data_IF_627430785616
#
_entry.id   IF_627430785616
#
_cell.length_a   1.000
_cell.length_b   1.000
_cell.length_c   1.000
_cell.angle_alpha   90.00
_cell.angle_beta   90.00
_cell.angle_gamma   90.00
#
_symmetry.space_group_name_H-M   'P 1'
#
loop_
_entity.id
_entity.type
_entity.pdbx_description
1 polymer ?
#
# COMPACT_ATOMS: atom_id res chain seq x y z
N UNK A 1 -23.21 7.67 13.64
CA UNK A 1 -23.01 6.60 12.90
C UNK A 1 -23.47 7.22 11.04
N UNK A 2 -22.90 7.23 9.89
CA UNK A 2 -23.78 8.17 8.94
C UNK A 2 -24.08 6.69 7.94
N UNK A 3 -24.68 6.98 6.67
CA UNK A 3 -24.98 5.45 6.38
C UNK A 3 -24.13 5.19 5.34
N UNK A 4 -23.36 6.56 5.13
CA UNK A 4 -22.37 5.68 4.29
C UNK A 4 -20.75 5.22 5.47
N UNK A 5 -20.97 4.87 6.12
CA UNK A 5 -19.91 4.46 7.30
C UNK A 5 -20.37 2.78 6.78
N UNK A 6 -22.12 2.56 7.31
CA UNK A 6 -22.53 1.41 7.66
C UNK A 6 -22.03 0.67 6.11
N UNK A 7 -22.33 1.16 5.14
CA UNK A 7 -22.25 0.61 3.43
C UNK A 7 -20.81 0.42 3.60
N UNK A 8 -19.66 1.55 3.56
CA UNK A 8 -18.22 1.07 3.61
C UNK A 8 -17.99 -0.26 4.28
N UNK A 9 -18.37 -0.12 5.75
CA UNK A 9 -17.97 -1.18 6.79
C UNK A 9 -18.63 -2.45 5.76
N UNK A 10 -19.95 -2.97 5.51
CA UNK A 10 -20.51 -4.01 4.77
C UNK A 10 -19.44 -4.37 4.27
N UNK A 11 -18.94 -3.44 2.97
CA UNK A 11 -18.07 -3.26 1.66
C UNK A 11 -16.68 -3.98 2.42
N UNK A 12 -16.62 -3.94 3.27
CA UNK A 12 -14.29 -4.09 3.91
C UNK A 12 -14.84 -5.13 4.45
N UNK A 13 -15.60 -5.77 4.67
CA UNK A 13 -15.84 -7.01 5.57
C UNK A 13 -16.46 -8.27 4.71
N UNK A 14 -16.98 -7.98 3.46
CA UNK A 14 -17.48 -8.65 2.47
C UNK A 14 -16.50 -8.65 1.72
N UNK A 15 -15.54 -7.82 1.86
CA UNK A 15 -14.46 -7.97 0.65
C UNK A 15 -13.21 -9.08 0.55
N UNK A 16 -12.78 -9.91 0.02
CA UNK A 16 -11.71 -10.77 0.26
C UNK A 16 -10.30 -10.40 1.00
N UNK A 17 -9.88 -9.00 0.02
CA UNK A 17 -9.01 -8.37 0.97
C UNK A 17 -9.16 -7.71 2.38
N UNK A 18 -10.11 -7.02 2.78
CA UNK A 18 -10.75 -6.68 3.78
C UNK A 18 -10.98 -7.47 5.21
N UNK A 19 -11.20 -8.95 4.52
CA UNK A 19 -11.29 -10.23 5.17
C UNK A 19 -9.64 -10.44 5.59
N UNK A 20 -9.02 -10.73 4.89
CA UNK A 20 -7.79 -11.22 4.94
C UNK A 20 -6.60 -10.72 6.34
N UNK A 21 -7.00 -8.70 5.54
CA UNK A 21 -6.02 -8.19 6.80
C UNK A 21 -7.24 -8.14 8.28
N UNK A 22 -7.97 -8.62 7.87
CA UNK A 22 -9.24 -8.65 9.73
C UNK A 22 -8.80 -9.90 10.03
N UNK A 23 -8.91 -11.21 9.69
CA UNK A 23 -7.66 -12.44 10.09
C UNK A 23 -6.21 -12.07 10.56
N UNK A 24 -5.47 -11.33 9.23
CA UNK A 24 -4.14 -10.66 9.91
C UNK A 24 -3.73 -10.51 11.27
N UNK A 25 -4.79 -8.82 11.06
CA UNK A 25 -5.01 -8.08 12.69
C UNK A 25 -4.97 -9.13 13.73
N UNK A 26 -5.95 -10.11 14.02
CA UNK A 26 -6.61 -11.28 15.06
C UNK A 26 -5.17 -12.25 14.99
N UNK A 27 -4.85 -12.99 13.93
CA UNK A 27 -3.57 -13.56 13.91
C UNK A 27 -1.88 -13.01 14.79
N UNK A 28 -1.85 -11.58 14.62
CA UNK A 28 -0.98 -10.54 15.02
C UNK A 28 -1.05 -10.27 16.59
N UNK A 29 -2.57 -10.26 16.82
CA UNK A 29 -3.06 -9.73 18.00
C UNK A 29 -2.61 -11.11 19.52
N UNK A 30 -3.22 -12.39 18.64
CA UNK A 30 -3.13 -13.52 18.98
C UNK A 30 -1.43 -13.76 19.66
N UNK A 31 -0.78 -13.90 18.59
CA UNK A 31 1.25 -13.90 18.72
C UNK A 31 1.23 -13.04 19.61
N UNK A 32 0.85 -11.89 19.61
CA UNK A 32 1.48 -10.64 21.18
C UNK A 32 1.65 -10.81 22.24
N UNK A 33 -0.23 -11.73 22.43
CA UNK A 33 -0.76 -11.76 23.75
C UNK A 33 0.01 -13.06 24.22
N UNK A 34 0.34 -14.34 23.12
CA UNK A 34 1.06 -15.50 23.62
C UNK A 34 2.57 -15.37 23.51
N UNK A 35 3.36 -14.04 22.90
CA UNK A 35 4.60 -14.07 23.34
C UNK A 35 5.03 -13.37 24.46
N UNK A 36 3.80 -12.28 24.75
CA UNK A 36 4.23 -11.27 26.36
C UNK A 36 3.69 -11.93 27.15
N UNK A 37 4.61 -12.68 28.39
CA UNK A 37 2.91 -13.06 29.64
C UNK A 37 3.14 -11.89 30.42
N UNK A 38 3.04 -10.79 30.80
CA UNK A 38 2.26 -9.88 31.24
C UNK A 38 1.23 -9.58 30.57
N UNK A 39 1.12 -9.13 29.34
CA UNK A 39 -0.41 -9.18 28.12
C UNK A 39 -0.89 -10.38 28.55
N UNK A 40 -0.32 -11.82 28.66
CA UNK A 40 -1.17 -12.96 29.20
C UNK A 40 -2.01 -13.06 30.43
N UNK A 41 -1.37 -12.64 31.07
CA UNK A 41 -1.52 -12.42 32.48
C UNK A 41 -2.49 -11.57 32.91
N UNK A 42 -2.74 -10.14 32.09
CA UNK A 42 -3.81 -9.12 32.34
C UNK A 42 -4.59 -9.07 31.41
N UNK A 43 -4.17 -10.23 30.35
CA UNK A 43 -6.05 -10.87 29.65
C UNK A 43 -6.65 -12.05 30.39
N UNK A 44 -5.84 -12.84 31.40
CA UNK A 44 -6.11 -14.03 32.14
C UNK A 44 -7.36 -13.01 33.18
N UNK A 45 -6.66 -12.15 33.92
CA UNK A 45 -7.14 -11.49 34.64
C UNK A 45 -8.67 -10.87 34.93
N UNK A 46 -8.44 -9.72 33.55
CA UNK A 46 -9.74 -9.23 32.75
C UNK A 46 -10.57 -10.57 32.17
N UNK A 47 -10.29 -11.49 32.09
CA UNK A 47 -11.59 -12.33 31.77
C UNK A 47 -12.25 -13.14 32.96
N UNK A 48 -11.19 -13.39 33.82
CA UNK A 48 -11.71 -14.02 34.89
C UNK A 48 -12.47 -12.54 36.00
N UNK A 49 -12.41 -11.85 35.55
CA UNK A 49 -13.08 -10.55 36.24
C UNK A 49 -14.70 -10.22 35.26
N UNK A 50 -14.46 -10.81 34.09
CA UNK A 50 -16.13 -10.50 33.10
C UNK A 50 -16.46 -11.74 33.36
N UNK A 51 -16.00 -12.88 34.16
CA UNK A 51 -16.74 -14.26 33.55
C UNK A 51 -16.77 -14.23 34.76
N UNK A 52 -17.01 -13.29 36.39
CA UNK A 52 -16.82 -14.02 37.43
C UNK A 52 -16.69 -15.33 38.09
N UNK A 53 -15.83 -15.71 37.31
CA UNK A 53 -15.18 -17.18 37.53
C UNK A 53 -14.17 -16.70 38.45
N UNK A 54 -14.00 -17.56 39.78
CA UNK A 54 -12.45 -18.00 40.64
C UNK A 54 -11.55 -17.82 40.06
N UNK A 55 -10.40 -17.23 40.04
CA UNK A 55 -8.88 -17.56 39.04
C UNK A 55 -8.32 -18.54 39.70
N UNK A 56 -9.10 -19.90 40.03
CA UNK A 56 -8.60 -21.31 40.11
C UNK A 56 -8.51 -22.11 39.10
N UNK A 57 -9.02 -21.78 37.70
CA UNK A 57 -9.25 -22.85 36.72
C UNK A 57 -8.42 -22.42 35.34
N UNK A 58 -7.42 -21.47 35.72
CA UNK A 58 -7.15 -21.51 33.97
C UNK A 58 -5.28 -21.15 34.36
N UNK A 59 -4.79 -22.65 33.81
CA UNK A 59 -3.34 -22.29 33.93
C UNK A 59 -2.97 -21.54 32.52
N UNK A 60 -2.12 -20.78 32.69
CA UNK A 60 -1.06 -20.22 31.89
C UNK A 60 -0.55 -20.84 30.27
N UNK A 61 -0.25 -21.83 31.04
CA UNK A 61 0.48 -22.91 30.05
C UNK A 61 -0.38 -22.96 28.92
N UNK A 62 -1.68 -23.77 29.55
CA UNK A 62 -2.49 -24.06 28.82
C UNK A 62 -2.99 -23.20 27.69
N UNK A 63 -3.00 -21.95 27.90
CA UNK A 63 -3.89 -21.04 27.30
C UNK A 63 -2.56 -20.68 26.34
N UNK A 64 -1.47 -20.41 26.84
CA UNK A 64 0.06 -19.90 25.78
C UNK A 64 -0.47 -21.32 24.52
N UNK A 65 -0.65 -22.70 25.18
CA UNK A 65 -0.75 -23.38 23.82
C UNK A 65 -1.84 -23.52 23.12
N UNK A 66 -3.24 -22.82 23.95
CA UNK A 66 -4.30 -22.66 23.16
C UNK A 66 -4.16 -21.70 22.29
N UNK A 67 -3.72 -20.48 22.71
CA UNK A 67 -3.10 -19.04 21.52
C UNK A 67 -2.57 -19.73 20.82
N UNK A 68 -1.68 -20.35 20.92
CA UNK A 68 -0.44 -21.05 19.66
C UNK A 68 -1.19 -21.84 18.49
N UNK A 69 -2.33 -22.80 19.02
CA UNK A 69 -3.13 -23.53 18.00
C UNK A 69 -4.05 -22.73 17.40
N UNK A 70 -4.91 -21.41 18.27
CA UNK A 70 -5.72 -20.66 17.37
C UNK A 70 -4.72 -19.12 16.20
N UNK A 71 -3.49 -19.02 16.57
CA UNK A 71 -2.57 -18.48 15.46
C UNK A 71 -1.96 -19.04 13.84
N UNK A 72 -1.95 -20.67 14.84
CA UNK A 72 -1.98 -21.65 12.94
C UNK A 72 -3.24 -21.29 12.28
N UNK A 73 -4.13 -21.51 13.20
CA UNK A 73 -5.95 -21.56 12.35
C UNK A 73 -5.80 -20.09 11.82
N UNK A 74 -5.93 -19.14 12.45
CA UNK A 74 -5.94 -17.67 11.79
C UNK A 74 -4.84 -17.71 10.25
N UNK A 75 -3.75 -18.55 10.96
CA UNK A 75 -3.17 -18.33 9.57
C UNK A 75 -3.43 -19.11 8.79
N UNK A 76 -3.78 -20.62 8.79
CA UNK A 76 -4.59 -21.70 7.52
C UNK A 76 -5.90 -20.45 7.25
N UNK A 77 -6.91 -20.17 7.47
CA UNK A 77 -7.91 -19.49 7.30
C UNK A 77 -7.50 -18.18 6.10
N UNK A 78 -6.50 -17.36 6.43
CA UNK A 78 -5.93 -16.89 5.23
C UNK A 78 -5.12 -16.69 4.15
N UNK A 79 -4.63 -18.36 4.32
CA UNK A 79 -4.33 -19.25 3.14
C UNK A 79 -5.24 -19.22 2.24
N UNK A 80 -6.52 -19.41 2.73
CA UNK A 80 -7.72 -19.92 1.82
C UNK A 80 -8.14 -18.33 0.87
N UNK A 81 -8.03 -17.01 1.61
CA UNK A 81 -8.58 -15.68 0.70
C UNK A 81 -7.70 -15.93 0.03
N UNK A 82 -5.89 -16.47 -0.13
CA UNK A 82 -5.48 -16.14 -1.03
C UNK A 82 -4.86 -17.46 -2.24
N UNK A 83 -5.59 -18.04 -2.29
CA UNK A 83 -5.22 -19.66 -2.59
C UNK A 83 -4.76 -19.55 -4.37
N UNK A 84 -5.94 -18.76 -4.97
CA UNK A 84 -5.85 -18.10 -6.35
C UNK A 84 -5.48 -17.03 -6.51
N UNK A 85 -4.53 -16.53 -5.52
CA UNK A 85 -4.06 -14.39 -5.87
C UNK A 85 -2.99 -14.97 -6.76
N UNK A 86 -2.03 -15.90 -6.61
CA UNK A 86 -1.04 -16.25 -7.81
C UNK A 86 -1.48 -15.93 -9.21
N UNK A 87 -2.58 -16.22 -9.62
CA UNK A 87 -3.08 -16.19 -10.96
C UNK A 87 -3.03 -14.61 -11.43
N UNK A 88 -3.72 -14.10 -10.51
CA UNK A 88 -3.19 -12.22 -10.17
C UNK A 88 -2.09 -11.63 -10.49
N UNK A 89 -1.34 -12.32 -9.64
CA UNK A 89 0.16 -11.46 -9.88
C UNK A 89 0.95 -12.02 -10.10
N UNK A 90 0.85 -13.21 -11.40
CA UNK A 90 1.38 -13.51 -12.66
C UNK A 90 0.29 -12.70 -13.91
N UNK A 91 -0.27 -12.66 -13.87
CA UNK A 91 -1.15 -11.93 -14.71
C UNK A 91 -1.01 -10.12 -14.68
N UNK A 92 -0.42 -9.82 -13.35
CA UNK A 92 -0.60 -8.25 -13.16
C UNK A 92 1.29 -8.41 -13.79
N UNK A 93 2.15 -9.31 -13.65
CA UNK A 93 3.24 -9.32 -13.57
C UNK A 93 3.52 -9.27 -15.23
N UNK A 94 3.14 -9.93 -15.60
CA UNK A 94 2.82 -10.14 -17.22
C UNK A 94 1.92 -9.00 -18.29
N UNK A 95 1.22 -8.49 -17.49
CA UNK A 95 0.54 -7.16 -18.12
C UNK A 95 1.50 -6.19 -18.59
N UNK A 96 2.54 -6.01 -17.07
CA UNK A 96 3.75 -4.73 -16.98
C UNK A 96 4.47 -5.20 -17.84
N UNK A 97 5.32 -6.39 -17.82
CA UNK A 97 6.23 -6.74 -18.96
C UNK A 97 5.77 -6.74 -20.15
N UNK A 98 4.07 -7.29 -20.68
CA UNK A 98 4.23 -7.06 -22.06
C UNK A 98 3.99 -5.50 -22.28
N UNK A 99 3.78 -4.55 -22.02
CA UNK A 99 3.36 -2.85 -21.61
C UNK A 99 5.05 -2.55 -22.19
N UNK A 100 5.96 -2.71 -21.25
CA UNK A 100 7.71 -2.69 -21.60
C UNK A 100 8.11 -2.77 -23.04
N UNK A 101 7.66 -4.19 -23.47
CA UNK A 101 8.20 -4.84 -24.40
C UNK A 101 7.50 -4.10 -25.69
N UNK A 102 6.16 -3.52 -25.42
CA UNK A 102 5.72 -2.86 -26.83
C UNK A 102 6.18 -1.46 -26.89
N UNK A 103 7.12 -0.66 -25.67
CA UNK A 103 7.10 0.37 -26.13
C UNK A 103 8.66 0.89 -26.90
N UNK A 104 8.96 -0.13 -27.78
CA UNK A 104 9.74 0.02 -28.37
C UNK A 104 11.17 1.03 -28.58
N UNK A 105 11.38 2.07 -27.77
CA UNK A 105 12.42 3.10 -27.47
C UNK A 105 12.61 2.94 -25.94
N UNK A 106 13.74 3.45 -26.16
CA UNK A 106 14.47 3.61 -24.14
C UNK A 106 13.77 2.60 -23.54
N UNK A 107 15.78 2.35 -22.72
CA UNK A 107 15.78 0.83 -21.70
C UNK A 107 14.59 1.53 -20.69
N UNK A 108 13.47 0.48 -20.36
CA UNK A 108 12.74 0.51 -19.31
C UNK A 108 12.85 0.68 -18.22
N UNK A 109 12.62 2.00 -17.29
CA UNK A 109 13.25 2.21 -15.84
C UNK A 109 12.81 1.07 -14.66
N UNK A 110 14.56 1.48 -14.20
CA UNK A 110 14.66 0.18 -13.12
C UNK A 110 13.36 0.30 -12.13
N UNK A 111 12.25 1.26 -11.92
CA UNK A 111 11.21 0.62 -10.74
C UNK A 111 10.41 -0.35 -11.93
N UNK A 112 10.40 -0.30 -13.30
CA UNK A 112 9.38 -1.02 -13.90
C UNK A 112 9.74 -3.10 -13.79
N UNK A 113 11.29 -2.66 -13.90
CA UNK A 113 11.48 -4.06 -14.07
C UNK A 113 11.14 -5.02 -12.53
N UNK A 114 11.48 -3.44 -11.69
CA UNK A 114 11.23 -4.21 -9.71
C UNK A 114 9.60 -4.38 -9.63
N UNK A 115 8.77 -3.72 -10.19
CA UNK A 115 7.39 -4.04 -10.10
C UNK A 115 6.99 -5.51 -10.97
N UNK A 116 7.92 -5.71 -12.06
CA UNK A 116 7.64 -7.16 -13.01
C UNK A 116 7.98 -8.00 -11.98
N UNK A 117 9.61 -7.82 -11.53
CA UNK A 117 10.04 -8.62 -10.72
C UNK A 117 9.48 -9.19 -9.37
N UNK A 118 8.79 -8.04 -8.60
CA UNK A 118 8.14 -8.14 -7.38
C UNK A 118 6.70 -8.79 -7.38
N UNK A 119 6.29 -8.70 -8.55
CA UNK A 119 4.60 -9.57 -8.78
C UNK A 119 5.66 -11.09 -9.40
N UNK A 120 6.24 -11.02 -9.95
CA UNK A 120 6.65 -12.29 -10.49
C UNK A 120 6.82 -13.51 -8.92
N UNK A 121 7.54 -12.23 -8.38
CA UNK A 121 7.88 -13.30 -6.53
C UNK A 121 7.04 -13.50 -6.34
N UNK A 122 6.33 -12.78 -5.53
CA UNK A 122 5.01 -12.29 -4.85
C UNK A 122 3.66 -13.88 -5.88
N UNK A 123 3.59 -13.81 -6.57
CA UNK A 123 3.08 -15.25 -7.71
C UNK A 123 3.52 -16.45 -7.29
N UNK A 124 4.68 -16.42 -7.18
CA UNK A 124 5.84 -17.73 -6.99
C UNK A 124 5.54 -17.96 -5.24
N UNK A 125 5.16 -16.82 -4.23
CA UNK A 125 4.98 -17.43 -3.00
C UNK A 125 3.69 -18.25 -2.91
N UNK A 126 2.90 -17.16 -3.49
CA UNK A 126 1.37 -17.53 -3.58
C UNK A 126 1.04 -18.86 -3.90
N UNK A 127 1.97 -19.52 -5.45
CA UNK A 127 1.91 -20.63 -5.87
C UNK A 127 2.64 -21.78 -4.90
N UNK A 128 3.27 -21.40 -4.21
CA UNK A 128 3.99 -22.47 -3.28
C UNK A 128 3.44 -22.70 -1.87
N UNK A 129 2.88 -21.46 -1.40
CA UNK A 129 1.86 -21.38 -0.19
C UNK A 129 0.34 -22.33 -1.24
N UNK A 130 -0.18 -21.95 -1.93
CA UNK A 130 -1.62 -22.65 -2.53
C UNK A 130 -0.61 -24.36 -2.46
N UNK A 131 0.08 -24.67 -2.47
CA UNK A 131 0.39 -26.12 -3.37
C UNK A 131 0.60 -27.54 -1.44
N UNK A 132 0.68 -26.28 -1.14
CA UNK A 132 0.93 -27.15 0.38
C UNK A 132 -0.86 -26.75 1.45
N UNK A 133 -1.02 -26.21 0.73
CA UNK A 133 -2.65 -25.83 1.37
C UNK A 133 -3.16 -27.46 1.98
N UNK A 134 -3.48 -28.34 1.52
CA UNK A 134 -3.67 -29.91 1.86
C UNK A 134 -3.00 -30.49 3.11
N UNK A 135 -1.92 -30.01 2.98
CA UNK A 135 -0.98 -30.72 4.09
C UNK A 135 -1.10 -29.88 5.24
N UNK A 136 -1.90 -28.60 5.14
CA UNK A 136 -1.37 -27.55 5.83
C UNK A 136 -2.76 -27.79 6.91
N UNK A 137 -3.53 -28.54 6.49
CA UNK A 137 -5.00 -29.29 6.68
C UNK A 137 -4.60 -29.99 8.04
N UNK A 138 -3.12 -30.79 7.87
CA UNK A 138 -3.22 -32.19 9.28
C UNK A 138 -4.14 -32.95 9.40
N UNK A 139 -4.93 -33.61 7.91
CA UNK A 139 -5.69 -34.42 7.92
C UNK A 139 -4.70 -35.45 7.91
N UNK A 140 -5.19 -36.89 8.63
CA UNK A 140 -4.29 -38.00 8.66
C UNK A 140 -4.80 -38.67 7.83
N UNK A 141 -3.59 -39.19 7.12
CA UNK A 141 -3.35 -40.24 5.74
C UNK A 141 -3.82 -39.32 4.57
N UNK A 142 -3.78 -37.95 4.75
CA UNK A 142 -4.16 -36.91 3.28
C UNK A 142 -3.02 -36.09 3.34
N UNK A 143 -1.85 -36.29 3.27
CA UNK A 143 -0.46 -35.87 2.89
C UNK A 143 -0.25 -35.64 1.40
N UNK A 144 0.21 -34.66 0.27
CA UNK A 144 0.36 -34.13 -1.05
C UNK A 144 1.96 -34.68 -0.87
N UNK A 145 2.55 -33.37 0.58
CA UNK A 145 4.06 -33.88 -0.46
C UNK A 145 4.61 -34.42 1.02
N UNK A 146 5.65 -34.94 1.26
CA UNK A 146 6.23 -35.36 2.40
C UNK A 146 6.95 -34.68 3.15
N UNK A 147 6.87 -34.84 4.42
CA UNK A 147 7.03 -33.29 5.67
C UNK A 147 8.65 -32.73 5.55
N UNK A 148 9.34 -33.12 4.66
CA UNK A 148 10.55 -32.28 4.70
C UNK A 148 10.28 -31.78 3.18
N UNK A 149 10.11 -32.03 2.18
CA UNK A 149 9.55 -31.57 1.35
C UNK A 149 8.21 -30.10 1.60
N UNK A 150 7.27 -31.02 2.11
CA UNK A 150 6.36 -29.50 2.82
C UNK A 150 7.28 -28.20 3.40
N UNK A 151 8.47 -28.34 3.91
CA UNK A 151 9.25 -28.01 5.30
C UNK A 151 9.89 -26.95 4.03
N UNK A 152 10.60 -27.51 3.14
CA UNK A 152 11.82 -26.52 1.88
C UNK A 152 10.68 -26.26 1.54
N UNK A 153 9.56 -26.57 0.95
CA UNK A 153 8.57 -25.69 0.10
C UNK A 153 8.36 -24.63 0.62
N UNK A 154 7.77 -24.29 2.23
CA UNK A 154 7.50 -23.62 2.56
C UNK A 154 8.39 -22.45 3.11
N UNK A 155 9.96 -22.82 3.59
CA UNK A 155 10.87 -21.75 3.40
C UNK A 155 11.28 -20.98 2.18
N UNK A 156 11.05 -22.25 1.24
CA UNK A 156 11.35 -21.68 0.06
C UNK A 156 10.33 -20.29 -0.81
N UNK A 157 8.90 -20.42 -0.27
CA UNK A 157 7.90 -19.60 -0.68
C UNK A 157 8.46 -18.47 0.18
N UNK A 158 8.40 -18.68 1.36
CA UNK A 158 9.40 -17.26 2.04
C UNK A 158 10.29 -16.47 1.58
N UNK A 159 11.25 -17.40 0.96
CA UNK A 159 12.51 -16.25 0.10
C UNK A 159 11.74 -15.60 -1.02
N UNK A 160 10.67 -16.17 -1.74
CA UNK A 160 9.88 -15.60 -2.82
C UNK A 160 8.96 -14.20 -2.54
N UNK A 161 8.98 -14.51 -1.20
CA UNK A 161 7.67 -13.25 -0.47
C UNK A 161 8.86 -12.23 0.11
N UNK A 162 9.95 -12.51 0.87
CA UNK A 162 10.79 -11.79 1.22
C UNK A 162 11.20 -11.06 -0.37
N UNK A 163 11.79 -11.68 -1.48
CA UNK A 163 12.26 -11.01 -2.81
C UNK A 163 10.91 -9.85 -3.22
N UNK A 164 9.71 -10.34 -2.97
CA UNK A 164 8.78 -9.47 -3.73
C UNK A 164 8.44 -8.01 -2.79
N UNK A 165 8.95 -8.38 -1.36
CA UNK A 165 8.82 -7.54 -0.87
C UNK A 165 10.32 -6.25 -0.89
N UNK A 166 11.41 -6.72 -1.01
CA UNK A 166 12.54 -5.85 -1.30
C UNK A 166 12.31 -5.36 -2.81
N UNK A 167 12.29 -5.88 -3.72
CA UNK A 167 11.47 -5.16 -4.92
C UNK A 167 10.51 -3.92 -4.74
N UNK A 168 9.57 -4.21 -3.89
CA UNK A 168 8.49 -3.07 -3.71
C UNK A 168 9.51 -2.25 -2.87
N UNK A 169 9.62 -2.05 -1.72
CA UNK A 169 10.76 -1.00 -0.99
C UNK A 169 11.57 -0.66 -2.21
N UNK A 170 12.59 -1.22 -3.09
CA UNK A 170 13.65 -0.38 -4.02
C UNK A 170 12.68 0.47 -5.01
N UNK A 171 11.58 0.07 -5.41
CA UNK A 171 10.83 0.27 -6.66
C UNK A 171 9.95 1.63 -6.04
N UNK A 172 9.41 1.79 -4.54
CA UNK A 172 9.19 2.79 -3.89
C UNK A 172 10.11 3.82 -3.08
N UNK A 173 10.76 3.42 -2.91
CA UNK A 173 12.17 4.36 -2.91
C UNK A 173 12.62 5.05 -3.89
N UNK A 174 12.51 4.39 -5.05
CA UNK A 174 13.45 5.21 -6.34
C UNK A 174 12.13 6.16 -6.75
N UNK A 175 10.79 5.63 -6.57
CA UNK A 175 9.82 6.83 -7.26
C UNK A 175 9.64 8.03 -5.85
N UNK A 176 9.79 7.92 -4.92
CA UNK A 176 10.01 8.93 -3.80
C UNK A 176 11.06 9.34 -4.46
N UNK A 177 12.51 8.94 -4.65
CA UNK A 177 13.41 10.28 -5.19
C UNK A 177 13.20 10.73 -6.22
N UNK A 178 12.32 9.74 -7.55
CA UNK A 178 11.67 10.88 -8.61
C UNK A 178 11.04 11.73 -8.17
N UNK A 179 9.62 11.79 -8.01
CA UNK A 179 8.72 12.66 -7.23
C UNK A 179 9.90 13.81 -6.29
N UNK A 180 10.72 13.66 -5.65
CA UNK A 180 11.52 14.66 -5.37
C UNK A 180 12.39 15.08 -5.76
N UNK A 181 13.14 14.50 -7.05
CA UNK A 181 13.97 15.43 -7.70
C UNK A 181 13.69 15.82 -8.91
N UNK A 182 12.25 15.71 -9.26
CA UNK A 182 11.28 16.30 -10.22
C UNK A 182 10.46 17.22 -9.74
N UNK A 183 10.40 17.67 -8.79
CA UNK A 183 9.93 18.99 -7.80
C UNK A 183 10.18 20.01 -8.68
N UNK A 184 9.95 20.73 -9.73
CA UNK A 184 10.49 22.02 -9.99
C UNK A 184 10.80 22.84 -9.23
N UNK A 185 11.93 23.14 -9.02
CA UNK A 185 12.02 24.39 -8.28
C UNK A 185 11.28 25.55 -8.28
N UNK A 186 10.16 26.20 -7.48
CA UNK A 186 9.38 27.74 -8.08
C UNK A 186 11.08 28.19 -8.40
N UNK A 187 10.78 28.91 -9.52
CA UNK A 187 11.63 30.25 -10.05
C UNK A 187 11.25 31.46 -8.79
N UNK A 188 12.23 31.20 -8.16
CA UNK A 188 12.31 32.47 -6.99
C UNK A 188 13.50 32.68 -7.09
N UNK A 189 13.70 34.03 -7.69
CA UNK A 189 14.87 34.47 -8.10
C UNK A 189 14.63 34.85 -9.64
N UNK A 190 14.01 36.70 -9.81
CA UNK A 190 14.86 37.32 -10.76
C UNK A 190 15.28 37.65 -12.27
N UNK A 191 14.47 37.43 -13.17
CA UNK A 191 14.85 37.37 -14.59
C UNK A 191 14.39 37.86 -15.09
N UNK A 192 14.74 39.16 -14.62
CA UNK A 192 13.86 40.87 -16.08
C UNK A 192 14.84 40.12 -17.66
N UNK A 193 14.00 39.56 -17.93
CA UNK A 193 14.22 38.89 -19.73
C UNK A 193 13.41 39.88 -20.34
N UNK A 194 14.09 41.38 -20.52
CA UNK A 194 13.15 42.06 -21.98
C UNK A 194 13.62 40.74 -23.58
N UNK A 195 13.01 40.68 -24.04
CA UNK A 195 12.82 40.41 -25.29
C UNK A 195 11.66 40.41 -26.19
N UNK A 196 11.02 41.20 -26.74
CA UNK A 196 9.85 41.29 -27.82
C UNK A 196 10.34 39.71 -28.68
N UNK A 197 9.52 39.37 -29.40
CA UNK A 197 9.99 39.04 -30.91
C UNK A 197 8.17 38.65 -30.99
N UNK A 198 7.78 39.70 -31.65
CA UNK A 198 6.56 39.49 -32.94
C UNK A 198 6.77 37.80 -33.22
N UNK A 199 5.69 37.73 -33.56
CA UNK A 199 5.63 36.48 -35.16
C UNK A 199 4.41 35.67 -35.05
N UNK A 200 3.53 35.34 -35.73
CA UNK A 200 2.73 34.21 -36.34
C UNK A 200 2.77 32.79 -35.94
N UNK A 201 1.44 32.49 -36.07
CA UNK A 201 -0.10 32.70 -36.77
C UNK A 201 -0.68 32.03 -35.90
N UNK A 202 -2.23 32.41 -36.33
CA UNK A 202 -3.29 32.02 -36.27
C UNK A 202 -4.52 33.18 -36.78
N UNK A 203 -5.54 33.10 -38.19
CA UNK A 203 -6.31 33.53 -38.49
C UNK A 203 -7.47 33.74 -38.07
N UNK A 204 -8.65 34.68 -38.31
CA UNK A 204 -9.89 34.84 -37.70
C UNK A 204 -9.99 35.46 -36.63
N UNK A 205 -10.51 36.59 -36.22
CA UNK A 205 -12.10 36.91 -37.45
C UNK A 205 -11.80 38.71 -37.30
N UNK A 206 -12.60 39.26 -38.31
CA UNK A 206 -12.54 40.47 -38.83
C UNK A 206 -13.77 41.08 -38.20
N UNK A 207 -13.27 41.92 -37.27
CA UNK A 207 -14.56 43.21 -37.30
C UNK A 207 -14.01 44.39 -38.05
N UNK A 208 -14.36 45.51 -38.52
CA UNK A 208 -13.94 46.67 -39.16
C UNK A 208 -13.94 47.50 -38.52
N UNK A 209 -13.05 48.39 -37.88
CA UNK A 209 -13.76 50.32 -37.59
C UNK A 209 -12.56 50.76 -38.53
N UNK A 210 -12.71 51.61 -39.20
CA UNK A 210 -11.97 52.69 -39.92
C UNK A 210 -10.99 53.52 -39.20
N UNK A 211 -10.98 55.10 -39.74
CA UNK A 211 -9.67 56.02 -39.50
C UNK A 211 -10.04 56.97 -38.24
N UNK A 212 -9.60 57.16 -37.35
CA UNK A 212 -9.53 58.50 -36.72
C UNK A 212 -8.53 58.40 -35.21
N UNK A 213 -8.44 59.50 -35.49
CA UNK A 213 -7.64 60.41 -34.24
C UNK A 213 -6.89 59.67 -33.13
N UNK A 214 -6.29 60.90 -32.55
CA UNK A 214 -5.01 59.90 -31.38
C UNK A 214 -6.44 60.21 -30.57
N UNK A 215 -6.55 58.70 -29.77
CA UNK A 215 -6.65 58.51 -28.28
C UNK A 215 -5.51 57.79 -27.54
N UNK A 216 -4.96 59.11 -26.58
CA UNK A 216 -3.68 57.99 -25.37
C UNK A 216 -4.90 57.85 -24.30
N UNK A 217 -5.20 56.51 -25.05
CA UNK A 217 -6.07 56.04 -24.04
C UNK A 217 -5.30 55.46 -22.66
N UNK A 218 -5.69 56.53 -21.69
CA UNK A 218 -5.40 56.20 -20.19
C UNK A 218 -4.83 54.59 -20.01
N UNK A 219 -3.45 54.68 -19.72
CA UNK A 219 -3.13 53.00 -19.49
C UNK A 219 -3.53 52.80 -18.03
N UNK A 220 -4.84 52.19 -18.05
CA UNK A 220 -5.86 51.79 -16.98
C UNK A 220 -5.15 50.98 -15.93
N UNK A 221 -4.44 51.30 -15.01
CA UNK A 221 -3.60 50.54 -13.89
C UNK A 221 -3.74 50.33 -12.89
N UNK A 222 -5.32 50.67 -12.94
CA UNK A 222 -6.30 49.43 -12.07
C UNK A 222 -6.72 48.31 -12.71
N UNK A 223 -6.59 48.15 -14.38
CA UNK A 223 -7.55 47.38 -14.77
C UNK A 223 -6.00 46.02 -15.02
N UNK A 224 -5.00 46.59 -15.37
CA UNK A 224 -3.70 46.29 -15.38
C UNK A 224 -3.42 45.28 -13.97
N UNK A 225 -3.68 46.12 -12.77
CA UNK A 225 -3.50 45.52 -11.39
C UNK A 225 -4.33 44.51 -11.26
N UNK A 226 -5.33 44.45 -11.33
CA UNK A 226 -6.49 43.26 -11.45
C UNK A 226 -6.40 42.11 -12.17
N UNK A 227 -5.07 42.56 -13.39
CA UNK A 227 -5.11 41.23 -14.30
C UNK A 227 -3.67 40.27 -13.43
N UNK A 228 -3.18 41.36 -13.28
CA UNK A 228 -2.27 40.78 -12.04
C UNK A 228 -2.59 40.21 -11.18
N UNK A 229 -3.53 40.69 -10.11
CA UNK A 229 -3.62 39.98 -9.12
C UNK A 229 -4.49 38.55 -9.59
N UNK A 230 -5.73 38.32 -10.50
CA UNK A 230 -5.84 37.33 -10.90
C UNK A 230 -4.52 36.19 -11.46
N UNK A 231 -3.81 36.60 -12.51
CA UNK A 231 -2.37 35.59 -12.37
C UNK A 231 -2.41 35.10 -10.98
N UNK A 232 -1.71 36.33 -10.59
CA UNK A 232 -0.89 35.70 -9.39
C UNK A 232 -1.63 34.69 -8.36
N UNK A 233 -2.97 35.03 -8.21
CA UNK A 233 -3.89 34.00 -6.94
C UNK A 233 -4.05 32.68 -8.00
N UNK A 234 -4.19 32.85 -9.67
CA UNK A 234 -4.25 31.34 -9.90
C UNK A 234 -2.85 30.42 -9.86
N UNK A 235 -1.57 31.25 -10.18
CA UNK A 235 -0.66 30.69 -9.95
C UNK A 235 -0.47 30.64 -8.21
N UNK A 236 -0.81 30.87 -7.54
CA UNK A 236 -0.98 30.66 -6.28
C UNK A 236 -1.85 29.22 -5.76
N UNK A 237 -3.44 29.27 -6.11
CA UNK A 237 -3.84 28.37 -6.32
C UNK A 237 -3.36 27.15 -6.70
N UNK A 238 -2.88 27.46 -8.23
CA UNK A 238 -1.99 25.92 -8.57
C UNK A 238 -0.89 25.85 -8.02
N UNK A 239 0.06 26.41 -7.06
CA UNK A 239 1.24 25.64 -6.25
C UNK A 239 0.96 25.20 -5.37
N UNK A 240 -0.65 25.62 -4.48
CA UNK A 240 -1.05 25.00 -3.54
C UNK A 240 -1.28 23.21 -3.75
N UNK A 241 -2.46 23.56 -4.64
CA UNK A 241 -3.06 22.42 -4.92
C UNK A 241 -1.89 21.04 -5.90
N UNK A 242 -0.70 21.70 -6.34
CA UNK A 242 0.74 20.74 -6.51
C UNK A 242 1.23 20.31 -5.15
N UNK A 243 1.64 21.29 -4.68
CA UNK A 243 2.13 21.13 -3.03
C UNK A 243 0.86 19.62 -2.36
N UNK A 244 -0.22 19.90 -2.88
CA UNK A 244 -1.54 18.95 -1.95
C UNK A 244 -1.01 17.44 -2.25
N UNK A 245 -0.67 17.46 -4.10
CA UNK A 245 -0.41 16.50 -4.73
C UNK A 245 0.76 15.64 -4.60
N UNK A 246 1.50 16.19 -4.71
CA UNK A 246 2.70 15.67 -4.60
C UNK A 246 3.34 15.26 -2.92
N UNK A 247 2.45 16.01 -1.90
CA UNK A 247 2.35 15.51 -0.65
C UNK A 247 1.75 13.82 -0.53
N UNK A 248 0.15 13.91 -0.87
CA UNK A 248 -0.48 12.90 -1.38
C UNK A 248 0.29 11.80 -1.81
N UNK A 249 0.73 11.77 -3.27
CA UNK A 249 2.09 10.92 -3.74
C UNK A 249 3.23 10.41 -2.59
N UNK A 250 3.57 11.42 -1.83
CA UNK A 250 4.57 10.88 -0.93
C UNK A 250 4.03 10.14 0.12
N UNK A 251 3.43 10.36 0.47
CA UNK A 251 2.68 10.01 1.86
C UNK A 251 2.13 8.05 1.37
N UNK A 252 1.28 7.86 0.24
CA UNK A 252 0.96 6.93 -0.59
C UNK A 252 2.03 6.19 -0.75
N UNK A 253 3.15 6.36 -1.30
CA UNK A 253 4.59 6.06 -1.28
C UNK A 253 5.26 5.57 0.05
N UNK A 254 5.46 6.23 0.75
CA UNK A 254 5.81 5.79 2.14
C UNK A 254 5.37 5.54 2.96
N UNK A 255 3.98 4.97 3.13
CA UNK A 255 2.79 4.22 3.49
C UNK A 255 3.58 2.81 3.02
N UNK A 256 3.70 2.64 1.53
CA UNK A 256 3.32 1.25 1.12
C UNK A 256 4.84 0.66 1.11
N UNK A 257 6.31 1.99 1.04
CA UNK A 257 7.85 1.30 1.55
C UNK A 257 7.59 0.73 3.15
N UNK A 258 7.24 1.74 4.11
CA UNK A 258 6.91 0.92 5.36
C UNK A 258 6.12 -0.40 5.70
N UNK A 259 5.60 -0.28 4.90
CA UNK A 259 4.56 -1.40 5.37
C UNK A 259 5.34 -2.62 4.84
N UNK A 260 5.97 -2.92 3.45
CA UNK A 260 6.85 -3.88 2.82
C UNK A 260 7.55 -3.66 3.47
N UNK A 261 8.69 -2.49 4.06
CA UNK A 261 10.03 -2.63 4.83
C UNK A 261 9.91 -3.54 6.69
N UNK A 262 8.45 -3.18 6.63
CA UNK A 262 8.21 -3.59 8.25
C UNK A 262 7.34 -5.46 8.00
N UNK A 263 7.23 -5.71 6.76
CA UNK A 263 7.04 -6.89 6.56
C UNK A 263 7.98 -7.66 6.47
N UNK A 264 9.16 -7.43 5.80
CA UNK A 264 10.83 -7.70 5.65
C UNK A 264 10.73 -9.08 6.90
N UNK A 265 10.46 -8.67 8.14
CA UNK A 265 10.58 -9.17 9.18
C UNK A 265 10.17 -10.62 9.43
N UNK A 266 9.32 -10.94 8.59
CA UNK A 266 7.94 -12.04 8.99
C UNK A 266 8.91 -13.30 8.03
N UNK A 267 9.12 -13.03 6.88
CA UNK A 267 9.74 -14.07 5.67
C UNK A 267 11.19 -13.68 6.43
N UNK A 268 11.93 -12.86 6.78
CA UNK A 268 12.78 -12.94 7.22
C UNK A 268 13.59 -13.57 8.54
N UNK A 269 12.63 -13.78 9.61
CA UNK A 269 12.77 -14.40 10.44
C UNK A 269 12.66 -15.84 10.40
N UNK A 270 11.89 -16.61 9.27
CA UNK A 270 11.33 -17.78 8.82
C UNK A 270 12.64 -18.35 8.22
N UNK A 271 13.51 -17.26 6.96
CA UNK A 271 14.31 -18.03 6.78
C UNK A 271 15.88 -17.88 7.04
N UNK A 272 15.43 -17.23 8.51
CA UNK A 272 16.28 -17.24 9.66
C UNK A 272 17.66 -16.52 9.06
N UNK A 273 17.49 -14.86 8.27
CA UNK A 273 18.10 -14.37 7.79
C UNK A 273 18.04 -13.04 8.69
N UNK A 274 16.68 -12.49 9.75
CA UNK A 274 16.43 -12.19 10.60
C UNK A 274 16.13 -12.63 12.38
N UNK A 275 17.11 -12.22 13.19
CA UNK A 275 16.77 -12.83 14.78
C UNK A 275 15.63 -11.57 15.23
N UNK A 276 14.49 -12.37 15.28
CA UNK A 276 13.64 -11.51 15.78
C UNK A 276 13.03 -12.53 16.72
N UNK A 277 12.42 -12.09 17.82
CA UNK A 277 11.74 -13.39 18.54
C UNK A 277 10.13 -12.87 18.38
N UNK A 278 8.91 -14.33 18.57
CA UNK A 278 7.39 -14.47 17.74
C UNK A 278 6.83 -12.61 18.27
N UNK A 279 7.17 -12.17 19.39
CA UNK A 279 6.59 -10.80 20.03
C UNK A 279 7.03 -9.96 18.96
N UNK A 280 8.08 -9.96 18.62
CA UNK A 280 8.61 -8.75 18.00
C UNK A 280 7.80 -8.51 16.44
N UNK A 281 7.80 -10.47 15.37
CA UNK A 281 7.33 -10.35 14.13
C UNK A 281 5.70 -10.27 14.16
N UNK A 282 5.18 -10.68 15.77
CA UNK A 282 3.82 -9.94 15.99
C UNK A 282 3.59 -8.52 16.34
N UNK A 283 4.36 -7.90 15.95
CA UNK A 283 4.07 -6.65 16.49
C UNK A 283 4.43 -5.33 15.34
N UNK A 284 5.20 -6.31 14.49
CA UNK A 284 5.34 -5.91 12.85
C UNK A 284 4.35 -6.26 12.20
N UNK A 285 3.58 -7.35 11.95
CA UNK A 285 2.36 -8.10 11.61
C UNK A 285 1.23 -7.00 11.78
N UNK A 286 1.21 -6.30 13.01
CA UNK A 286 -0.14 -6.38 13.85
C UNK A 286 -0.17 -4.76 12.89
N UNK A 287 1.07 -3.75 13.24
CA UNK A 287 1.20 -2.47 12.70
C UNK A 287 0.85 -2.41 11.09
N UNK A 288 1.85 -3.74 10.19
CA UNK A 288 1.30 -3.66 8.64
C UNK A 288 -0.44 -3.86 8.30
N UNK A 289 -0.71 -4.91 9.37
CA UNK A 289 -1.91 -5.13 9.30
C UNK A 289 -3.24 -3.80 9.20
N UNK A 290 -2.75 -2.89 10.32
CA UNK A 290 -3.66 -1.67 10.33
C UNK A 290 -3.09 -0.87 8.94
N UNK A 291 -2.00 -0.69 8.64
CA UNK A 291 -1.83 0.25 7.76
C UNK A 291 -2.38 -0.22 6.26
N UNK A 292 -2.02 -1.91 6.45
CA UNK A 292 -2.86 -2.10 4.92
C UNK A 292 -4.38 -2.14 4.72
N UNK A 293 -4.69 -2.59 6.02
CA UNK A 293 -6.11 -2.46 6.25
C UNK A 293 -7.07 -1.24 6.22
N UNK A 294 -6.22 -0.11 6.65
CA UNK A 294 -6.46 1.19 5.99
C UNK A 294 -6.72 0.96 4.15
N UNK A 295 -5.95 1.26 3.59
CA UNK A 295 -5.51 0.92 2.17
C UNK A 295 -6.97 0.37 1.44
N UNK A 296 -7.19 -1.08 2.18
CA UNK A 296 -8.60 -2.22 1.91
C UNK A 296 -10.07 -0.67 2.17
N UNK A 297 -9.34 -0.33 3.51
CA UNK A 297 -10.65 0.35 4.14
C UNK A 297 -10.94 1.88 2.96
N UNK A 298 -9.69 2.65 3.17
CA UNK A 298 -10.19 4.27 1.93
C UNK A 298 -10.24 3.33 0.51
N UNK A 299 -10.16 2.17 -0.03
CA UNK A 299 -10.89 1.67 -1.58
C UNK A 299 -12.18 1.43 -1.35
N UNK A 300 -12.63 0.96 -0.72
CA UNK A 300 -13.93 0.30 -0.14
C UNK A 300 -14.86 1.87 -0.08
N UNK A 301 -14.10 2.96 0.62
CA UNK A 301 -15.14 4.27 0.67
C UNK A 301 -14.97 4.21 -0.86
N UNK A 302 -14.75 4.37 -1.49
CA UNK A 302 -14.23 5.14 -3.09
C UNK A 302 -15.22 4.11 -3.95
N UNK A 303 -15.34 3.14 -3.59
CA UNK A 303 -16.13 2.63 -4.54
C UNK A 303 -17.47 2.47 -4.21
N UNK A 304 -17.88 2.31 -2.46
CA UNK A 304 -19.57 3.28 -2.35
C UNK A 304 -19.51 4.14 -2.73
N UNK A 305 -18.70 4.88 -2.73
CA UNK A 305 -19.01 7.25 -3.09
C UNK A 305 -19.36 6.90 -5.02
N UNK A 306 -18.56 5.87 -5.43
CA UNK A 306 -17.94 5.95 -7.10
C UNK A 306 -19.91 4.78 -7.30
N UNK A 307 -20.78 4.42 -6.42
CA UNK A 307 -21.93 3.68 -7.26
C UNK A 307 -22.81 4.11 -6.64
N UNK A 308 -23.02 5.69 -6.31
CA UNK A 308 -24.25 6.36 -5.74
C UNK A 308 -23.82 7.67 -6.71
#
# INVERSE_FOLDING_TARGET
MSVQFHEQFIRFTTDSVGLERTFRLLQATVQIIASYPAVLGLLLSLLGFITGSSSAAVSHAQTNVILLALRQRLGLARRFFRLFRFLDAFHAAHKLYAGLSATGAAPAPAEAWLDVLGRTFNGMYLLLEASTIVDALQIEGLRVWAPDWERAITVEAQRFWLLALVCGVLAGLLRMVKVLAYTPVPATGDGFAHGAKEGKDDAGEKDKVGPGDGDEGEFDMQKEQQRLRAIVKERRKGRVLWRREVRAKLRGLGRAVTANALDIVLPGSVVGWVQADPGTVGLAMFVTSILTGMDAWERCGREVAASK
#
